data_IF_520836642520
#
_entry.id   IF_520836642520
#
_cell.length_a   1.000
_cell.length_b   1.000
_cell.length_c   1.000
_cell.angle_alpha   90.00
_cell.angle_beta   90.00
_cell.angle_gamma   90.00
#
_symmetry.space_group_name_H-M   'P 1'
#
loop_
_entity.id
_entity.type
_entity.pdbx_description
1 polymer ?
#
# COMPACT_ATOMS: atom_id res chain seq x y z
N UNK A 1 -31.06 -29.63 7.42
CA UNK A 1 -29.34 -30.75 7.05
C UNK A 1 -28.50 -29.92 7.28
N UNK A 2 -27.75 -29.61 8.25
CA UNK A 2 -26.46 -28.91 8.54
C UNK A 2 -25.50 -29.62 7.76
N UNK A 3 -25.54 -28.90 6.48
CA UNK A 3 -23.82 -29.53 5.33
C UNK A 3 -22.72 -29.16 5.90
N UNK A 4 -22.43 -30.31 6.11
CA UNK A 4 -21.16 -30.03 7.50
C UNK A 4 -19.67 -29.51 6.05
N UNK A 5 -19.03 -28.45 7.09
CA UNK A 5 -18.18 -27.49 5.90
C UNK A 5 -16.87 -28.55 5.86
N UNK A 6 -16.68 -29.30 4.94
CA UNK A 6 -15.60 -30.21 4.76
C UNK A 6 -14.22 -29.54 5.34
N UNK A 7 -13.16 -30.33 5.69
CA UNK A 7 -11.92 -29.87 6.31
C UNK A 7 -10.95 -28.92 5.15
N UNK A 8 -11.43 -29.45 4.17
CA UNK A 8 -10.40 -28.47 3.07
C UNK A 8 -11.11 -27.19 3.14
N UNK A 9 -12.49 -27.13 2.98
CA UNK A 9 -13.19 -25.84 3.09
C UNK A 9 -12.50 -25.08 4.10
N UNK A 10 -12.41 -25.34 5.02
CA UNK A 10 -12.26 -24.58 6.45
C UNK A 10 -10.62 -24.62 6.61
N UNK A 11 -9.68 -25.42 6.29
CA UNK A 11 -8.40 -25.15 5.68
C UNK A 11 -8.11 -23.58 4.76
N UNK A 12 -8.76 -23.84 3.57
CA UNK A 12 -9.07 -22.79 2.59
C UNK A 12 -9.28 -21.55 3.48
N UNK A 13 -10.70 -21.36 4.42
CA UNK A 13 -11.29 -20.09 5.12
C UNK A 13 -10.14 -20.31 6.02
N UNK A 14 -9.23 -20.64 7.00
CA UNK A 14 -8.25 -20.40 7.69
C UNK A 14 -6.99 -19.19 6.71
N UNK A 15 -6.46 -20.10 5.87
CA UNK A 15 -5.74 -19.47 5.19
C UNK A 15 -6.19 -18.13 4.39
N UNK A 16 -7.04 -17.75 4.36
CA UNK A 16 -7.85 -16.80 3.58
C UNK A 16 -7.98 -15.61 4.96
N UNK A 17 -8.13 -15.72 6.13
CA UNK A 17 -8.31 -15.20 6.60
C UNK A 17 -6.92 -14.22 7.12
N UNK A 18 -6.01 -15.71 7.38
CA UNK A 18 -4.33 -14.97 7.79
C UNK A 18 -3.61 -14.45 6.30
N UNK A 19 -4.07 -14.55 4.69
CA UNK A 19 -3.73 -13.62 3.94
C UNK A 19 -4.56 -12.23 4.27
N UNK A 20 -6.10 -12.29 4.44
CA UNK A 20 -6.52 -10.82 4.49
C UNK A 20 -5.36 -10.04 5.95
N UNK A 21 -5.10 -10.54 6.85
CA UNK A 21 -4.00 -10.13 7.84
C UNK A 21 -3.19 -9.22 7.27
N UNK A 22 -2.58 -10.18 6.21
CA UNK A 22 -1.50 -9.95 5.95
C UNK A 22 -1.79 -8.95 4.49
N UNK A 23 -2.50 -8.92 4.47
CA UNK A 23 -2.59 -7.63 2.95
C UNK A 23 -3.21 -6.49 4.41
N UNK A 24 -3.74 -6.32 4.82
CA UNK A 24 -4.10 -5.03 5.84
C UNK A 24 -2.78 -4.29 6.20
N UNK A 25 -1.59 -5.76 6.85
CA UNK A 25 -0.36 -5.51 7.07
C UNK A 25 0.18 -4.14 6.29
N UNK A 26 -0.04 -4.95 4.86
CA UNK A 26 0.95 -4.44 3.44
C UNK A 26 0.40 -2.51 3.26
N UNK A 27 -1.05 -3.05 3.49
CA UNK A 27 -1.38 -1.48 3.01
C UNK A 27 -1.42 -0.23 4.61
N UNK A 28 -0.64 -0.52 5.16
CA UNK A 28 -0.14 0.03 6.20
C UNK A 28 0.90 0.57 5.78
N UNK A 29 1.93 -0.24 5.52
CA UNK A 29 3.35 -0.19 4.93
C UNK A 29 3.07 0.74 4.26
N UNK A 30 2.27 0.31 3.23
CA UNK A 30 2.35 1.07 1.73
C UNK A 30 2.03 2.55 2.66
N UNK A 31 0.79 2.80 3.03
CA UNK A 31 0.65 4.02 3.40
C UNK A 31 1.63 5.24 3.96
N UNK A 32 2.41 4.34 5.16
CA UNK A 32 3.21 4.79 5.69
C UNK A 32 4.59 4.81 4.35
N UNK A 33 5.09 4.29 3.11
CA UNK A 33 5.78 4.56 2.56
C UNK A 33 5.07 5.50 1.65
N UNK A 34 4.22 5.91 1.20
CA UNK A 34 3.94 6.93 0.48
C UNK A 34 3.64 8.22 1.24
N UNK A 35 3.56 8.43 2.24
CA UNK A 35 3.74 9.48 3.43
C UNK A 35 5.41 10.01 3.47
N UNK A 36 6.18 8.62 3.68
CA UNK A 36 7.58 8.90 3.57
C UNK A 36 7.84 9.14 2.08
N UNK A 37 7.57 9.31 0.90
CA UNK A 37 7.74 9.72 -0.32
C UNK A 37 7.13 11.07 -0.91
N UNK A 38 5.92 11.48 -0.08
CA UNK A 38 5.54 12.60 -0.37
C UNK A 38 6.66 13.66 0.79
N UNK A 39 6.78 13.64 1.97
CA UNK A 39 7.32 13.91 2.62
C UNK A 39 8.76 14.13 1.85
N UNK A 40 9.55 13.30 1.46
CA UNK A 40 11.00 14.22 0.36
C UNK A 40 10.52 14.36 -0.99
N UNK A 41 9.47 14.58 -1.22
CA UNK A 41 9.15 14.98 -2.54
C UNK A 41 9.07 16.45 -2.32
N UNK A 42 8.17 17.07 -1.10
CA UNK A 42 8.01 18.52 -0.03
C UNK A 42 9.49 19.56 -0.93
N UNK A 43 10.09 19.40 -0.36
CA UNK A 43 11.17 20.01 -0.19
C UNK A 43 11.78 20.32 -2.07
N UNK A 44 11.29 19.23 -2.70
CA UNK A 44 11.27 19.55 -4.24
C UNK A 44 10.38 20.35 -4.86
N UNK A 45 9.31 20.31 -4.62
CA UNK A 45 7.68 20.87 -5.12
C UNK A 45 8.22 22.61 -4.06
N UNK A 46 8.66 22.73 -3.15
CA UNK A 46 8.57 23.88 -2.28
C UNK A 46 9.88 24.97 -2.62
N UNK A 47 11.10 23.66 -2.87
CA UNK A 47 12.66 24.26 -3.40
C UNK A 47 13.23 23.86 -4.53
N UNK A 48 12.58 23.59 -5.77
CA UNK A 48 12.66 23.74 -6.90
C UNK A 48 11.62 24.56 -7.59
N UNK A 49 10.89 25.14 -7.03
CA UNK A 49 10.10 26.39 -7.98
C UNK A 49 10.57 27.05 -8.81
N UNK A 50 9.95 27.36 -10.35
CA UNK A 50 10.39 28.00 -11.67
C UNK A 50 11.08 28.76 -11.33
N UNK A 51 10.92 30.17 -9.94
CA UNK A 51 11.82 31.13 -9.48
C UNK A 51 13.29 30.60 -8.77
N UNK A 52 13.23 29.77 -8.54
CA UNK A 52 14.21 29.42 -7.70
C UNK A 52 15.10 28.47 -8.57
N UNK A 53 14.90 27.95 -9.72
CA UNK A 53 15.50 27.30 -10.87
C UNK A 53 16.00 28.68 -11.73
N UNK A 54 14.97 29.46 -11.92
CA UNK A 54 15.38 31.14 -12.16
C UNK A 54 16.45 31.80 -11.72
N UNK A 55 16.33 31.56 -10.34
CA UNK A 55 17.53 32.26 -9.61
C UNK A 55 19.28 31.45 -10.29
N UNK A 56 18.61 30.25 -10.01
CA UNK A 56 19.65 29.17 -10.30
C UNK A 56 20.50 28.95 -12.05
N UNK A 57 20.29 29.56 -12.79
CA UNK A 57 19.61 29.21 -14.24
C UNK A 57 19.45 30.63 -15.26
N UNK A 58 18.69 31.95 -14.15
CA UNK A 58 18.62 33.14 -15.01
C UNK A 58 17.04 33.04 -16.07
N UNK A 59 16.13 33.51 -15.13
CA UNK A 59 15.03 33.90 -16.15
C UNK A 59 14.09 35.35 -16.00
N UNK A 60 13.53 35.89 -17.07
CA UNK A 60 12.69 37.32 -17.06
C UNK A 60 12.32 38.02 -15.84
N UNK A 61 12.59 38.63 -14.73
CA UNK A 61 12.31 38.92 -14.05
C UNK A 61 11.12 39.62 -13.45
N UNK A 62 10.55 39.75 -14.35
CA UNK A 62 9.32 40.91 -14.61
C UNK A 62 7.80 39.73 -13.64
N UNK A 63 7.94 38.62 -14.01
CA UNK A 63 7.37 37.72 -13.66
C UNK A 63 6.92 36.86 -12.24
N UNK A 64 7.95 37.35 -11.86
CA UNK A 64 8.15 36.43 -10.26
C UNK A 64 7.42 36.95 -9.14
N UNK A 65 7.60 38.45 -9.32
CA UNK A 65 7.56 39.29 -7.81
C UNK A 65 6.12 39.60 -7.30
N UNK A 66 4.86 38.71 -8.15
CA UNK A 66 3.54 39.07 -7.57
C UNK A 66 3.02 37.89 -7.03
N UNK A 67 3.51 37.11 -6.97
CA UNK A 67 2.77 35.63 -6.40
C UNK A 67 3.92 35.29 -5.27
N UNK A 68 4.96 35.81 -4.82
CA UNK A 68 6.09 34.72 -4.14
C UNK A 68 7.15 35.49 -2.81
N UNK A 69 6.27 36.66 -2.48
CA UNK A 69 7.12 37.44 -1.48
C UNK A 69 7.61 36.69 0.15
N UNK A 70 6.63 35.76 0.03
CA UNK A 70 6.72 34.90 1.42
C UNK A 70 7.12 33.99 1.95
N UNK A 71 7.65 33.15 0.62
CA UNK A 71 8.64 31.99 0.89
C UNK A 71 9.33 31.45 -0.30
N UNK A 72 10.21 31.47 0.40
CA UNK A 72 11.74 31.51 -0.30
C UNK A 72 11.96 29.82 0.16
N UNK A 73 12.52 29.28 -0.69
CA UNK A 73 12.86 27.91 -0.98
C UNK A 73 14.25 27.83 0.00
N UNK A 74 14.34 26.69 1.04
CA UNK A 74 14.86 26.25 1.83
C UNK A 74 15.96 25.25 1.31
N UNK A 75 16.19 25.10 -0.11
CA UNK A 75 16.92 23.97 -0.53
C UNK A 75 18.33 25.18 -1.37
N UNK A 76 17.05 26.27 -1.83
CA UNK A 76 18.28 27.65 -2.24
C UNK A 76 18.60 28.18 -1.42
N UNK A 77 18.24 28.63 -0.48
CA UNK A 77 18.65 29.38 0.87
C UNK A 77 19.71 28.49 1.52
N UNK A 78 20.18 27.45 1.43
CA UNK A 78 21.02 26.20 1.70
C UNK A 78 22.83 26.67 1.24
N UNK A 79 24.06 26.48 1.86
CA UNK A 79 24.91 27.20 1.40
C UNK A 79 25.41 26.45 0.27
N UNK A 80 25.17 25.09 0.34
CA UNK A 80 25.47 24.23 -1.28
C UNK A 80 24.20 24.05 -1.52
N UNK A 81 23.29 24.40 -2.56
CA UNK A 81 22.10 24.46 -3.26
C UNK A 81 22.29 22.71 -4.10
N UNK A 82 23.44 22.87 -4.89
CA UNK A 82 23.51 21.51 -5.57
C UNK A 82 23.60 20.66 -4.81
N UNK A 83 24.38 20.27 -3.48
CA UNK A 83 24.64 18.99 -2.64
C UNK A 83 23.08 19.14 -1.82
N UNK A 84 22.57 20.09 -1.69
CA UNK A 84 21.74 20.18 -1.03
C UNK A 84 20.10 19.13 -2.13
N UNK A 85 19.95 19.80 -3.38
CA UNK A 85 19.42 18.74 -4.18
C UNK A 85 19.32 17.32 -4.32
N UNK A 86 21.04 16.87 -4.52
CA UNK A 86 21.60 15.75 -4.67
C UNK A 86 21.26 15.19 -3.66
N UNK A 87 21.07 15.40 -2.12
CA UNK A 87 20.55 14.65 -0.76
C UNK A 87 18.85 14.53 -0.96
N UNK A 88 18.18 15.53 -1.69
CA UNK A 88 17.01 15.20 -1.74
C UNK A 88 16.75 14.28 -2.41
N UNK A 89 17.08 14.32 -3.77
CA UNK A 89 17.28 13.72 -5.04
C UNK A 89 17.63 11.72 -4.41
N UNK A 90 18.48 11.74 -3.56
CA UNK A 90 18.24 10.33 -2.87
C UNK A 90 17.34 9.81 -1.96
N UNK A 91 16.59 11.02 -1.04
CA UNK A 91 15.64 10.60 0.11
C UNK A 91 14.71 10.40 -0.66
N UNK A 92 14.18 10.77 -2.06
CA UNK A 92 12.81 11.03 -2.94
C UNK A 92 13.29 9.21 -3.41
N UNK A 93 14.36 8.81 -4.47
CA UNK A 93 14.62 7.84 -4.41
C UNK A 93 14.68 6.52 -3.85
N UNK A 94 15.34 6.43 -2.70
CA UNK A 94 14.97 5.52 -1.40
C UNK A 94 13.44 5.46 -1.17
N UNK A 95 13.05 6.20 -0.97
CA UNK A 95 11.46 6.40 -0.61
C UNK A 95 10.54 5.83 -1.32
N UNK A 96 10.88 6.11 -3.05
CA UNK A 96 10.00 5.54 -3.99
C UNK A 96 10.56 3.68 -4.32
N UNK A 97 11.67 2.81 -3.97
CA UNK A 97 12.03 2.16 -4.29
C UNK A 97 10.98 1.43 -3.08
N UNK A 98 11.28 1.96 -1.19
CA UNK A 98 10.81 0.94 -0.51
C UNK A 98 9.32 0.87 -0.69
N UNK A 99 8.33 2.17 -1.62
CA UNK A 99 7.27 2.11 -1.34
C UNK A 99 6.86 1.25 -3.23
N UNK A 100 7.24 0.99 -3.85
CA UNK A 100 7.39 0.26 -4.60
C UNK A 100 7.02 -1.00 -4.56
N UNK A 101 8.35 -1.58 -3.72
CA UNK A 101 8.96 -2.86 -3.44
C UNK A 101 7.39 -3.46 -2.23
N UNK A 102 6.58 -2.57 -1.61
CA UNK A 102 5.63 -2.58 -0.76
C UNK A 102 4.38 -2.98 -1.71
N UNK A 103 4.25 -2.01 -2.84
CA UNK A 103 3.18 -2.40 -3.87
C UNK A 103 3.21 -3.47 -4.52
N UNK A 104 4.40 -3.44 -5.15
CA UNK A 104 4.58 -5.08 -5.80
C UNK A 104 4.12 -6.15 -4.77
N UNK A 105 4.96 -6.51 -3.57
CA UNK A 105 4.20 -7.22 -2.69
C UNK A 105 2.92 -7.55 -2.30
N UNK A 106 2.33 -6.20 -2.32
CA UNK A 106 0.34 -6.65 -2.24
C UNK A 106 -0.10 -7.19 -3.33
N UNK A 107 0.73 -6.43 -4.56
CA UNK A 107 0.26 -6.81 -6.16
C UNK A 107 0.42 -8.57 -5.91
N UNK A 108 1.21 -8.78 -5.78
CA UNK A 108 1.43 -10.46 -5.75
C UNK A 108 0.31 -11.28 -4.88
N UNK A 109 0.22 -10.61 -3.58
CA UNK A 109 -0.55 -11.24 -2.48
C UNK A 109 -1.93 -11.04 -3.10
N UNK A 110 -2.54 -10.08 -3.83
CA UNK A 110 -3.81 -9.88 -4.41
C UNK A 110 -3.94 -11.15 -4.79
N UNK A 111 -3.44 -11.22 -5.92
CA UNK A 111 -3.18 -12.30 -6.87
C UNK A 111 -3.08 -13.60 -6.03
N UNK A 112 -2.53 -14.01 -5.16
CA UNK A 112 -2.37 -15.52 -4.63
C UNK A 112 -4.00 -15.57 -3.38
N UNK A 113 -4.34 -14.03 -3.10
CA UNK A 113 -5.52 -14.23 -2.30
C UNK A 113 -6.61 -14.34 -3.71
N UNK A 114 -6.77 -14.25 -4.71
CA UNK A 114 -8.04 -14.23 -5.48
C UNK A 114 -8.24 -15.93 -6.26
N UNK A 115 -6.86 -16.45 -6.36
CA UNK A 115 -6.66 -17.59 -6.56
C UNK A 115 -7.46 -18.52 -5.40
N UNK A 116 -7.07 -18.44 -3.89
CA UNK A 116 -7.63 -18.94 -2.95
C UNK A 116 -8.81 -18.71 -2.46
N UNK A 117 -10.22 -17.51 -3.29
CA UNK A 117 -11.02 -17.24 -3.23
C UNK A 117 -11.44 -18.39 -3.93
N UNK A 118 -11.27 -18.54 -5.60
CA UNK A 118 -11.62 -19.54 -6.43
C UNK A 118 -11.75 -21.00 -5.68
N UNK A 119 -10.18 -21.47 -5.03
CA UNK A 119 -10.49 -22.64 -4.72
C UNK A 119 -11.52 -23.02 -3.28
N UNK A 120 -11.49 -22.06 -2.19
CA UNK A 120 -12.33 -22.09 -1.72
C UNK A 120 -13.57 -22.25 -1.95
N UNK A 121 -14.46 -21.19 -3.51
CA UNK A 121 -15.49 -21.08 -3.61
C UNK A 121 -15.98 -22.83 -4.46
N UNK A 122 -15.06 -23.13 -5.03
CA UNK A 122 -15.10 -24.50 -5.52
C UNK A 122 -15.46 -25.92 -4.66
N UNK A 123 -14.82 -25.88 -3.36
CA UNK A 123 -14.82 -26.68 -2.42
C UNK A 123 -15.72 -26.82 -1.86
N UNK A 124 -16.57 -25.58 -1.35
CA UNK A 124 -17.55 -24.99 -0.72
C UNK A 124 -19.04 -25.58 -1.99
N UNK A 125 -18.98 -25.52 -3.01
CA UNK A 125 -20.22 -25.97 -4.21
C UNK A 125 -20.06 -26.84 -4.23
N UNK A 126 -18.62 -27.72 -4.44
CA UNK A 126 -18.57 -29.49 -4.26
C UNK A 126 -19.01 -30.31 -3.55
N UNK A 127 -19.31 -29.67 -2.41
CA UNK A 127 -20.06 -30.11 -1.18
C UNK A 127 -22.20 -29.89 -1.22
N UNK A 128 -22.70 -28.89 -2.35
CA UNK A 128 -23.67 -28.76 -2.59
C UNK A 128 -24.26 -27.27 -1.98
N UNK A 129 -23.12 -26.35 -1.65
CA UNK A 129 -23.54 -24.74 -1.72
C UNK A 129 -23.82 -24.56 -2.47
N UNK A 130 -24.47 -23.54 -2.94
CA UNK A 130 -24.58 -22.46 -3.98
C UNK A 130 -23.51 -21.27 -4.04
N UNK A 131 -22.81 -21.15 -5.23
CA UNK A 131 -22.04 -20.44 -5.89
C UNK A 131 -22.45 -19.18 -4.96
N UNK A 132 -23.78 -18.43 -4.79
CA UNK A 132 -23.61 -17.25 -3.76
C UNK A 132 -23.57 -17.35 -2.23
N UNK A 133 -24.26 -18.39 -2.09
CA UNK A 133 -23.98 -18.93 -0.72
C UNK A 133 -22.49 -18.53 -0.68
N UNK A 134 -21.28 -19.73 -1.07
CA UNK A 134 -19.94 -19.57 -0.95
C UNK A 134 -19.57 -18.32 -0.65
N UNK A 135 -19.50 -17.07 -2.19
CA UNK A 135 -19.33 -16.07 -2.11
C UNK A 135 -19.28 -15.11 -1.13
N UNK A 136 -20.80 -15.29 -0.13
CA UNK A 136 -20.69 -14.55 1.05
C UNK A 136 -21.01 -15.03 2.10
N UNK A 137 -19.80 -15.85 2.50
CA UNK A 137 -19.83 -16.61 3.67
C UNK A 137 -18.38 -16.11 4.54
N UNK A 138 -18.73 -15.63 5.43
CA UNK A 138 -17.78 -15.34 5.94
C UNK A 138 -16.35 -16.12 6.59
N UNK A 139 -15.50 -16.15 5.67
CA UNK A 139 -13.92 -16.40 6.57
C UNK A 139 -13.62 -17.23 7.86
N UNK A 140 -13.79 -16.34 8.37
CA UNK A 140 -13.51 -16.06 9.95
C UNK A 140 -14.18 -16.91 10.77
N UNK A 141 -15.42 -16.99 10.76
CA UNK A 141 -16.94 -17.62 11.34
C UNK A 141 -15.90 -18.90 10.88
N UNK A 142 -16.16 -18.94 9.55
CA UNK A 142 -15.78 -20.61 8.99
C UNK A 142 -14.62 -20.86 9.71
N UNK A 143 -13.27 -20.35 9.62
CA UNK A 143 -11.87 -20.26 10.67
C UNK A 143 -12.12 -20.90 11.54
N UNK A 144 -12.62 -19.80 12.56
CA UNK A 144 -12.90 -20.06 14.22
C UNK A 144 -13.95 -21.68 14.65
N UNK A 145 -15.02 -21.96 14.04
CA UNK A 145 -15.41 -23.13 14.42
C UNK A 145 -14.34 -24.14 14.63
N UNK A 146 -13.48 -24.34 14.22
CA UNK A 146 -12.19 -25.34 14.68
C UNK A 146 -12.23 -25.47 15.82
N UNK A 147 -11.96 -24.21 16.51
CA UNK A 147 -11.05 -24.18 18.12
C UNK A 147 -12.37 -24.75 18.68
N UNK A 148 -13.84 -24.07 18.71
CA UNK A 148 -14.38 -24.23 19.97
C UNK A 148 -14.75 -25.78 19.78
N UNK A 149 -15.07 -26.61 18.50
CA UNK A 149 -14.68 -28.17 18.49
C UNK A 149 -13.48 -28.87 18.64
N UNK A 150 -12.04 -28.36 18.99
CA UNK A 150 -11.42 -28.69 19.38
C UNK A 150 -11.36 -28.67 21.15
N UNK A 151 -11.84 -27.57 21.38
CA UNK A 151 -11.77 -27.34 23.45
C UNK A 151 -13.06 -28.25 24.01
N UNK A 152 -13.87 -29.12 23.12
CA UNK A 152 -14.91 -30.35 23.77
C UNK A 152 -14.70 -31.32 24.00
N UNK A 153 -13.43 -32.18 23.48
CA UNK A 153 -12.82 -33.39 23.49
C UNK A 153 -12.08 -32.97 24.56
#
# INVERSE_FOLDING_TARGET
MERSIPDLGRRLAAQLDAQFGRDAALARRLNAAQWRLNRANDPLWWGLHPDGLAAVYGEDPAAVDVAFAEHRSEVLGARDPLAAIQQVHWQIHRAFIAYHAVAEERRQLAAEIGELIRQFVDALVAVGWSEEQARSTNVRELASNRRATQERN
#
